data_IF_720545882157
#
_entry.id   IF_720545882157
#
_cell.length_a   1.000
_cell.length_b   1.000
_cell.length_c   1.000
_cell.angle_alpha   90.00
_cell.angle_beta   90.00
_cell.angle_gamma   90.00
#
_symmetry.space_group_name_H-M   'P 1'
#
loop_
_entity.id
_entity.type
_entity.pdbx_description
1 polymer ?
#
# COMPACT_ATOMS: atom_id res chain seq x y z
N UNK A 1 59.63 -6.11 -13.59
CA UNK A 1 58.69 -6.39 -14.68
C UNK A 1 57.58 -7.28 -13.87
N UNK A 2 57.62 -7.76 -13.16
CA UNK A 2 56.50 -9.25 -12.29
C UNK A 2 55.79 -7.82 -11.48
N UNK A 3 55.97 -6.74 -10.77
CA UNK A 3 55.58 -5.87 -10.10
C UNK A 3 54.21 -5.26 -10.96
N UNK A 4 54.85 -4.54 -11.79
CA UNK A 4 54.00 -3.63 -12.99
C UNK A 4 52.77 -4.78 -13.47
N UNK A 5 52.87 -5.61 -13.91
CA UNK A 5 51.73 -6.96 -14.08
C UNK A 5 51.13 -7.22 -13.28
N UNK A 6 51.24 -7.16 -11.87
CA UNK A 6 50.23 -6.76 -10.66
C UNK A 6 49.15 -5.93 -10.52
N UNK A 7 49.53 -4.69 -11.34
CA UNK A 7 49.01 -3.49 -11.04
C UNK A 7 48.10 -3.07 -12.29
N UNK A 8 48.24 -4.07 -13.65
CA UNK A 8 47.52 -3.93 -14.81
C UNK A 8 46.28 -4.62 -14.40
N UNK A 9 46.57 -6.19 -13.35
CA UNK A 9 45.61 -6.85 -13.23
C UNK A 9 44.59 -6.76 -12.20
N UNK A 10 44.58 -5.70 -11.13
CA UNK A 10 44.15 -4.87 -10.22
C UNK A 10 43.45 -4.00 -11.15
N UNK A 11 44.07 -3.04 -11.97
CA UNK A 11 43.02 -1.92 -12.94
C UNK A 11 41.76 -2.85 -13.87
N UNK A 12 41.35 -4.26 -13.74
CA UNK A 12 40.80 -4.99 -14.62
C UNK A 12 39.32 -5.34 -14.09
N UNK A 13 40.04 -5.40 -12.69
CA UNK A 13 38.68 -5.08 -11.82
C UNK A 13 38.12 -4.09 -11.07
N UNK A 14 38.30 -3.32 -11.35
CA UNK A 14 37.07 -2.38 -11.25
C UNK A 14 35.97 -2.96 -12.21
N UNK A 15 35.08 -3.39 -11.71
CA UNK A 15 33.72 -4.17 -11.52
C UNK A 15 32.85 -2.50 -11.27
N UNK A 16 32.76 -1.77 -12.70
CA UNK A 16 31.50 -0.66 -12.45
C UNK A 16 30.18 -1.18 -11.95
N UNK A 17 29.94 -1.27 -10.46
CA UNK A 17 28.65 -1.68 -9.69
C UNK A 17 27.73 -0.24 -10.30
N UNK A 18 27.58 0.32 -11.45
CA UNK A 18 26.68 1.04 -11.64
C UNK A 18 25.62 0.48 -11.39
N UNK A 19 24.52 1.15 -11.08
CA UNK A 19 22.72 0.57 -10.80
C UNK A 19 22.53 0.51 -11.82
N UNK A 20 21.64 -0.34 -12.57
CA UNK A 20 21.15 -0.82 -14.29
C UNK A 20 19.78 -0.72 -13.53
N UNK A 21 18.92 0.10 -14.79
CA UNK A 21 17.63 -0.26 -15.47
C UNK A 21 17.21 -1.77 -15.29
N UNK A 22 16.33 -2.36 -14.27
CA UNK A 22 15.62 -3.61 -14.29
C UNK A 22 14.76 -3.85 -15.64
N UNK A 23 14.83 -4.60 -16.57
CA UNK A 23 14.00 -4.78 -17.53
C UNK A 23 12.82 -5.75 -16.96
N UNK A 24 11.76 -5.82 -17.85
CA UNK A 24 10.38 -6.61 -17.47
C UNK A 24 10.55 -7.57 -17.14
N UNK A 25 11.38 -8.73 -17.42
CA UNK A 25 11.59 -10.02 -17.45
C UNK A 25 12.85 -10.31 -16.32
N UNK A 26 13.85 -9.53 -16.18
CA UNK A 26 14.53 -9.34 -15.12
C UNK A 26 13.66 -8.78 -13.69
N UNK A 27 12.41 -8.34 -13.84
CA UNK A 27 11.55 -7.81 -12.60
C UNK A 27 10.91 -8.73 -12.48
N UNK A 28 10.11 -9.89 -13.34
CA UNK A 28 9.13 -10.25 -13.19
C UNK A 28 10.27 -11.78 -12.56
N UNK A 29 11.31 -12.05 -12.69
CA UNK A 29 11.78 -13.04 -12.05
C UNK A 29 12.32 -12.84 -10.75
N UNK A 30 12.48 -11.36 -10.11
CA UNK A 30 12.52 -10.86 -9.36
C UNK A 30 11.44 -11.01 -8.06
N UNK A 31 10.16 -10.17 -8.80
CA UNK A 31 9.11 -10.10 -8.35
C UNK A 31 8.22 -11.59 -7.85
N UNK A 32 8.89 -12.81 -8.67
CA UNK A 32 7.87 -14.09 -8.32
C UNK A 32 9.06 -14.76 -7.46
N UNK A 33 10.25 -14.68 -7.22
CA UNK A 33 11.39 -15.21 -6.30
C UNK A 33 10.56 -13.85 -4.91
N UNK A 34 10.69 -13.03 -5.02
CA UNK A 34 10.19 -11.95 -3.33
C UNK A 34 8.64 -12.66 -3.39
N UNK A 35 7.14 -12.67 -4.41
CA UNK A 35 6.65 -13.52 -3.84
C UNK A 35 6.55 -15.05 -3.09
N UNK A 36 7.43 -16.23 -3.74
CA UNK A 36 7.83 -17.14 -3.05
C UNK A 36 8.37 -16.94 -2.11
N UNK A 37 9.41 -16.35 -1.71
CA UNK A 37 9.59 -16.20 -0.28
C UNK A 37 8.97 -15.64 1.03
N UNK A 38 8.19 -14.98 0.50
CA UNK A 38 7.04 -13.92 1.77
C UNK A 38 5.63 -15.00 2.08
N UNK A 39 5.01 -15.68 0.53
CA UNK A 39 4.18 -16.57 0.91
C UNK A 39 4.54 -17.93 1.25
N UNK A 40 5.57 -18.26 1.41
CA UNK A 40 6.04 -19.44 1.99
C UNK A 40 6.30 -19.03 3.73
N UNK A 41 6.06 -18.27 4.35
CA UNK A 41 5.76 -18.16 5.94
C UNK A 41 4.65 -18.34 6.27
N UNK A 42 3.84 -18.45 5.40
CA UNK A 42 2.21 -18.94 5.73
C UNK A 42 1.12 -19.92 5.22
N UNK A 43 1.92 -20.38 3.97
CA UNK A 43 1.64 -21.44 3.06
C UNK A 43 2.45 -22.20 2.28
N UNK A 44 2.67 -23.27 1.75
CA UNK A 44 3.71 -24.18 1.35
C UNK A 44 3.00 -24.08 -0.67
N UNK A 45 3.64 -22.96 -1.39
CA UNK A 45 3.63 -22.78 -2.43
C UNK A 45 4.98 -23.26 -3.34
N UNK A 46 4.61 -23.96 -4.87
CA UNK A 46 5.79 -24.52 -5.06
C UNK A 46 6.08 -23.09 -6.02
N UNK A 47 7.88 -22.84 -6.23
CA UNK A 47 8.36 -21.84 -7.41
C UNK A 47 7.65 -21.94 -8.45
N UNK A 48 7.20 -23.19 -9.42
CA UNK A 48 6.33 -23.02 -10.20
C UNK A 48 5.09 -23.36 -10.71
N UNK A 49 4.17 -23.05 -9.55
CA UNK A 49 2.87 -22.71 -9.21
C UNK A 49 2.60 -21.26 -8.99
N UNK A 50 4.12 -20.54 -9.15
CA UNK A 50 3.82 -18.94 -9.44
C UNK A 50 4.01 -18.38 -11.06
N UNK A 51 2.74 -17.90 -11.38
CA UNK A 51 3.11 -16.98 -12.81
C UNK A 51 2.27 -15.75 -12.36
N UNK A 52 3.21 -14.90 -12.94
CA UNK A 52 3.27 -13.26 -12.68
C UNK A 52 2.71 -12.81 -14.32
N UNK A 53 1.65 -11.74 -14.24
CA UNK A 53 1.41 -11.04 -14.89
C UNK A 53 1.50 -9.63 -15.10
N UNK A 54 2.19 -9.14 -16.00
CA UNK A 54 2.44 -7.50 -15.96
C UNK A 54 0.96 -6.50 -16.45
N UNK A 55 0.81 -5.95 -15.60
CA UNK A 55 -0.41 -5.24 -15.45
C UNK A 55 -0.77 -3.36 -15.34
N UNK A 56 0.89 -3.53 -14.93
CA UNK A 56 1.19 -1.84 -14.65
C UNK A 56 2.74 -1.30 -15.03
N UNK A 57 2.81 -0.55 -15.37
CA UNK A 57 4.25 -0.14 -15.98
C UNK A 57 3.75 1.48 -15.29
N UNK A 58 4.42 1.81 -14.35
CA UNK A 58 4.80 3.41 -14.13
C UNK A 58 5.92 4.12 -14.65
N UNK A 59 5.93 5.11 -15.46
CA UNK A 59 6.83 5.68 -16.22
C UNK A 59 7.02 6.96 -16.14
N UNK A 60 8.35 8.01 -15.27
CA UNK A 60 8.34 9.00 -15.35
C UNK A 60 9.39 9.31 -16.47
N UNK A 61 9.91 10.97 -16.70
CA UNK A 61 10.36 11.47 -17.78
C UNK A 61 11.20 9.94 -18.88
N UNK A 62 10.05 9.20 -19.41
CA UNK A 62 10.49 8.42 -20.37
C UNK A 62 11.30 6.99 -19.78
N UNK A 63 11.15 6.96 -18.22
CA UNK A 63 11.65 6.00 -17.39
C UNK A 63 11.01 5.15 -17.20
N UNK A 64 10.91 3.64 -17.01
CA UNK A 64 9.89 2.85 -16.07
C UNK A 64 10.69 3.02 -14.66
N UNK A 65 9.85 3.03 -13.80
CA UNK A 65 10.08 3.42 -12.03
C UNK A 65 9.65 2.14 -11.49
N UNK A 66 8.42 2.13 -11.80
CA UNK A 66 8.24 0.77 -10.80
C UNK A 66 6.96 -0.47 -11.87
N UNK A 67 7.12 -1.50 -11.73
CA UNK A 67 6.44 -2.33 -12.46
C UNK A 67 5.18 -3.35 -11.43
N UNK A 68 3.83 -3.31 -12.20
CA UNK A 68 3.18 -4.47 -10.41
C UNK A 68 2.52 -5.37 -11.91
N UNK A 69 3.21 -6.65 -10.64
CA UNK A 69 2.29 -7.85 -11.49
C UNK A 69 0.81 -8.62 -10.82
N UNK A 70 0.33 -8.85 -11.47
CA UNK A 70 -0.65 -10.24 -10.91
C UNK A 70 -0.39 -11.15 -10.47
N UNK A 71 -0.49 -12.30 -9.30
CA UNK A 71 0.21 -13.32 -9.44
C UNK A 71 -1.26 -14.19 -9.65
N UNK A 72 -0.66 -15.48 -10.57
CA UNK A 72 -1.94 -16.39 -10.99
C UNK A 72 -3.77 -16.01 -10.98
N UNK A 73 -3.27 -14.71 -11.65
CA UNK A 73 -4.26 -13.95 -11.96
C UNK A 73 -5.20 -13.05 -11.03
N UNK A 74 -5.37 -13.62 -9.52
CA UNK A 74 -6.37 -13.48 -8.34
C UNK A 74 -5.67 -13.45 -6.76
N UNK A 75 -4.40 -14.06 -7.10
CA UNK A 75 -3.74 -15.11 -5.70
C UNK A 75 -3.25 -13.88 -5.40
N UNK A 76 -3.18 -12.63 -5.33
CA UNK A 76 -2.40 -11.45 -5.12
C UNK A 76 -1.55 -10.21 -6.11
N UNK A 77 -0.69 -9.76 -5.87
CA UNK A 77 0.23 -8.84 -6.67
C UNK A 77 1.95 -8.80 -5.94
N UNK A 78 2.49 -8.06 -6.89
CA UNK A 78 3.64 -7.57 -6.55
C UNK A 78 3.68 -6.19 -6.86
N UNK A 79 4.51 -5.48 -6.76
CA UNK A 79 4.94 -4.25 -7.04
C UNK A 79 6.52 -4.06 -6.90
N UNK A 80 7.30 -4.07 -7.90
CA UNK A 80 8.65 -3.49 -7.96
C UNK A 80 9.42 -2.35 -8.68
N UNK A 81 10.14 -2.33 -7.83
CA UNK A 81 11.12 -1.14 -8.89
C UNK A 81 11.65 -1.68 -9.80
N UNK A 82 11.80 -0.64 -10.92
CA UNK A 82 12.58 -0.64 -12.48
C UNK A 82 13.81 -0.65 -12.69
N UNK A 83 14.28 0.09 -11.04
CA UNK A 83 16.00 0.48 -11.32
C UNK A 83 16.42 -0.30 -10.29
N UNK A 84 17.73 -0.79 -9.79
CA UNK A 84 18.07 -1.59 -8.96
C UNK A 84 19.01 -0.11 -7.93
N UNK A 85 18.69 1.03 -8.23
CA UNK A 85 19.08 2.22 -7.40
C UNK A 85 18.15 2.26 -6.48
N UNK A 86 17.01 1.26 -6.42
CA UNK A 86 15.85 1.62 -5.40
C UNK A 86 15.54 0.13 -4.81
N UNK A 87 15.10 -0.09 -3.53
CA UNK A 87 14.54 -0.92 -2.98
C UNK A 87 13.52 -1.52 -3.92
N UNK A 88 14.08 -3.22 -4.10
CA UNK A 88 12.96 -3.83 -4.73
C UNK A 88 12.17 -3.81 -4.96
N UNK A 89 11.50 -4.16 -3.48
CA UNK A 89 9.90 -4.51 -3.18
C UNK A 89 9.05 -3.14 -2.63
N UNK A 90 8.69 -2.46 -3.30
CA UNK A 90 7.50 -1.74 -3.00
C UNK A 90 6.43 -1.81 -1.99
N UNK A 91 5.94 -3.06 -2.70
CA UNK A 91 4.63 -3.73 -1.71
C UNK A 91 4.55 -5.05 -2.28
N UNK A 92 2.81 -5.95 -1.77
CA UNK A 92 2.85 -6.88 -2.07
C UNK A 92 1.34 -7.38 -1.39
N UNK A 93 0.37 -8.32 -2.19
CA UNK A 93 -0.57 -8.54 -1.50
C UNK A 93 -0.77 -10.47 -1.53
N UNK A 94 -1.42 -10.95 -0.89
CA UNK A 94 -1.92 -12.59 -1.05
C UNK A 94 -3.29 -12.91 -0.97
N UNK A 95 -4.11 -11.92 -0.94
CA UNK A 95 -5.29 -11.84 -0.84
C UNK A 95 -6.15 -11.72 -2.20
N UNK A 96 -5.58 -10.37 -2.78
CA UNK A 96 -6.46 -10.58 -4.42
C UNK A 96 -5.57 -9.54 -5.01
N UNK A 97 -6.12 -9.65 -6.60
CA UNK A 97 -5.29 -8.93 -7.74
C UNK A 97 -5.25 -7.19 -7.01
N UNK A 98 -3.95 -6.80 -7.93
CA UNK A 98 -4.40 -5.92 -8.08
C UNK A 98 -5.21 -4.86 -9.24
N UNK A 99 -6.29 -4.16 -9.03
CA UNK A 99 -6.92 -3.75 -9.99
C UNK A 99 -6.70 -2.29 -10.91
N UNK A 100 -6.40 -1.85 -11.88
CA UNK A 100 -5.49 -0.60 -12.17
C UNK A 100 -6.48 0.04 -12.37
N UNK A 101 -8.29 -0.32 -12.66
CA UNK A 101 -9.13 0.44 -12.74
C UNK A 101 -10.04 0.96 -11.79
N UNK A 102 -9.62 0.38 -10.53
CA UNK A 102 -10.02 0.82 -9.12
C UNK A 102 -8.88 1.00 -7.97
N UNK A 103 -8.55 2.07 -7.93
CA UNK A 103 -7.11 2.43 -7.18
C UNK A 103 -7.28 3.67 -6.60
N UNK A 104 -7.73 3.18 -5.44
CA UNK A 104 -8.27 4.57 -3.86
C UNK A 104 -7.02 5.82 -4.28
N UNK A 105 -7.71 6.72 -4.27
CA UNK A 105 -6.75 8.04 -4.36
C UNK A 105 -5.63 8.48 -3.37
N UNK A 106 -5.88 7.94 -1.99
CA UNK A 106 -4.65 7.67 -1.05
C UNK A 106 -3.36 6.54 -1.72
N UNK A 107 -4.07 5.24 -2.03
CA UNK A 107 -2.84 4.78 -2.36
C UNK A 107 -2.04 5.30 -4.14
N UNK A 108 -2.81 6.18 -4.53
CA UNK A 108 -2.29 6.73 -5.93
C UNK A 108 -1.40 7.88 -5.41
N UNK A 109 -1.80 8.97 -4.54
CA UNK A 109 -0.99 9.87 -3.73
C UNK A 109 0.47 9.19 -2.93
N UNK A 110 0.67 8.15 -2.31
CA UNK A 110 1.47 7.28 -1.58
C UNK A 110 2.35 6.70 -2.53
N UNK A 111 2.09 5.96 -3.58
CA UNK A 111 2.99 5.82 -4.67
C UNK A 111 3.26 6.49 -5.68
N UNK A 112 2.94 7.84 -5.57
CA UNK A 112 3.21 9.33 -6.34
C UNK A 112 4.68 9.43 -5.74
N UNK A 113 4.54 8.96 -4.39
CA UNK A 113 6.00 9.70 -3.47
C UNK A 113 7.52 8.28 -3.90
N UNK A 114 6.84 7.44 -4.53
CA UNK A 114 7.97 6.38 -4.47
C UNK A 114 7.98 6.57 -6.04
N UNK A 115 7.19 7.07 -6.94
CA UNK A 115 7.62 7.15 -8.22
C UNK A 115 8.66 8.48 -8.08
N UNK A 116 8.23 9.36 -8.09
CA UNK A 116 9.14 10.35 -7.41
C UNK A 116 10.53 10.56 -7.10
N UNK A 117 10.47 9.89 -5.52
CA UNK A 117 12.00 9.55 -4.82
C UNK A 117 12.83 8.45 -5.76
N UNK A 118 12.16 7.60 -6.62
CA UNK A 118 12.83 6.52 -7.95
C UNK A 118 13.34 7.09 -9.10
N UNK A 119 12.61 8.18 -9.36
CA UNK A 119 12.68 9.15 -10.42
C UNK A 119 13.97 10.23 -10.22
N UNK A 120 14.18 10.47 -9.22
CA UNK A 120 14.62 11.76 -8.46
C UNK A 120 16.22 10.97 -8.42
N UNK A 121 16.29 9.28 -7.93
CA UNK A 121 17.28 8.56 -7.54
C UNK A 121 18.30 8.36 -9.00
N UNK A 122 17.37 8.03 -10.11
CA UNK A 122 17.50 7.20 -11.07
C UNK A 122 18.75 8.95 -12.52
N UNK A 123 17.84 10.09 -12.15
CA UNK A 123 17.79 11.20 -12.71
C UNK A 123 19.68 12.01 -11.92
N UNK A 124 19.22 12.13 -10.84
CA UNK A 124 20.82 11.92 -10.02
C UNK A 124 22.02 11.18 -9.68
N UNK A 125 21.52 10.00 -10.30
CA UNK A 125 22.73 9.14 -10.59
C UNK A 125 23.16 8.57 -9.00
N UNK A 126 22.25 8.57 -8.32
CA UNK A 126 22.53 8.01 -6.56
C UNK A 126 22.93 6.47 -7.24
N UNK A 127 23.93 6.00 -5.52
CA UNK A 127 24.36 4.52 -5.55
C UNK A 127 23.16 4.34 -4.44
N UNK A 128 23.14 2.86 -4.95
CA UNK A 128 22.39 2.32 -4.28
C UNK A 128 23.14 1.65 -3.02
N UNK A 129 22.63 1.75 -1.96
CA UNK A 129 23.14 1.35 -0.06
C UNK A 129 23.72 -0.66 -0.75
N UNK A 130 24.77 -0.86 0.03
CA UNK A 130 24.48 -2.61 0.47
C UNK A 130 23.33 -3.08 0.84
N UNK A 131 22.81 -2.32 2.05
CA UNK A 131 20.99 -2.75 1.81
C UNK A 131 20.13 -2.97 0.81
N UNK A 132 20.00 -2.28 -0.14
CA UNK A 132 20.00 -2.19 -1.53
C UNK A 132 19.98 -3.34 -2.46
N UNK A 133 21.71 -3.13 -2.52
CA UNK A 133 22.12 -4.16 -3.27
C UNK A 133 21.98 -5.66 -2.74
N UNK A 134 22.09 -5.75 -1.62
CA UNK A 134 21.51 -6.81 -0.96
C UNK A 134 20.50 -7.80 -0.93
N UNK A 135 19.35 -6.87 -0.87
CA UNK A 135 18.21 -7.46 -1.30
C UNK A 135 17.42 -7.90 -2.77
N UNK A 136 17.94 -7.07 -3.67
CA UNK A 136 18.39 -7.10 -4.93
C UNK A 136 18.93 -8.65 -5.68
N UNK A 137 19.84 -8.76 -4.90
CA UNK A 137 20.59 -10.42 -5.07
C UNK A 137 19.80 -11.89 -3.90
N UNK A 138 19.69 -11.37 -3.18
CA UNK A 138 18.37 -12.27 -2.34
C UNK A 138 17.18 -12.55 -2.98
N UNK A 139 16.94 -11.81 -4.28
CA UNK A 139 15.23 -12.05 -4.92
C UNK A 139 16.22 -12.44 -6.62
N UNK A 140 17.62 -12.22 -6.90
CA UNK A 140 17.63 -12.11 -8.61
C UNK A 140 18.55 -13.72 -8.53
N UNK A 141 18.28 -14.27 -7.45
CA UNK A 141 19.20 -15.64 -7.43
C UNK A 141 17.90 -16.76 -8.34
N UNK A 142 18.88 -17.74 -8.68
CA UNK A 142 18.26 -18.79 -9.47
C UNK A 142 17.65 -19.88 -7.92
N UNK A 143 17.93 -19.62 -7.11
CA UNK A 143 17.61 -20.53 -5.97
C UNK A 143 17.39 -19.82 -4.73
N UNK A 144 15.65 -19.61 -4.73
CA UNK A 144 15.66 -18.76 -3.88
C UNK A 144 14.97 -19.67 -2.75
N UNK A 145 15.12 -19.33 -1.48
CA UNK A 145 15.39 -19.41 -0.19
C UNK A 145 14.11 -19.15 0.39
N UNK A 146 13.43 -20.04 1.55
CA UNK A 146 12.49 -19.08 2.27
C UNK A 146 12.77 -18.92 3.62
N UNK A 147 12.99 -17.68 3.43
CA UNK A 147 13.06 -16.78 4.84
C UNK A 147 12.27 -17.25 5.99
N UNK A 148 12.57 -17.65 6.75
CA UNK A 148 11.68 -17.67 8.15
C UNK A 148 12.19 -16.83 9.08
N UNK A 149 11.13 -15.30 8.99
CA UNK A 149 10.80 -14.27 9.18
C UNK A 149 10.01 -14.67 10.64
N UNK A 150 9.89 -13.02 12.11
CA UNK A 150 8.76 -13.61 12.79
C UNK A 150 7.08 -12.36 11.72
N UNK A 151 6.30 -12.71 11.74
CA UNK A 151 5.62 -11.81 10.92
C UNK A 151 4.53 -11.89 11.99
N UNK A 152 3.71 -9.94 12.56
CA UNK A 152 2.86 -10.12 13.30
C UNK A 152 1.64 -10.57 12.41
N UNK A 153 0.26 -10.52 12.26
CA UNK A 153 -0.36 -10.64 11.50
C UNK A 153 -1.35 -9.64 11.70
N UNK A 154 -1.85 -8.81 10.39
CA UNK A 154 -2.79 -7.38 10.32
C UNK A 154 -3.43 -7.32 11.85
N UNK A 155 -3.15 -6.20 12.53
CA UNK A 155 -3.93 -6.33 13.80
C UNK A 155 -5.34 -5.36 13.29
N UNK A 156 -5.81 -4.74 12.58
CA UNK A 156 -6.76 -4.18 11.59
C UNK A 156 -7.54 -5.58 10.68
N UNK A 157 -8.42 -6.11 11.03
CA UNK A 157 -9.07 -6.86 10.40
C UNK A 157 -10.79 -6.77 9.80
N UNK A 158 -10.82 -5.38 9.92
CA UNK A 158 -12.04 -4.98 9.22
C UNK A 158 -11.76 -4.07 7.99
N UNK A 159 -12.68 -4.29 6.72
CA UNK A 159 -12.17 -3.24 5.20
C UNK A 159 -13.08 -2.31 5.13
N UNK A 160 -13.41 -1.55 6.11
CA UNK A 160 -14.34 -0.44 6.19
C UNK A 160 -13.98 0.61 5.18
N UNK A 161 -14.85 1.38 4.91
CA UNK A 161 -14.81 2.03 3.19
C UNK A 161 -15.45 3.43 3.45
N UNK A 162 -15.76 4.55 2.75
CA UNK A 162 -16.27 5.76 2.72
C UNK A 162 -17.29 5.50 1.95
N UNK A 163 -17.94 4.78 0.98
CA UNK A 163 -19.03 4.85 0.29
C UNK A 163 -20.29 4.59 1.11
N UNK A 164 -21.26 3.73 -0.05
CA UNK A 164 -22.66 3.57 0.42
C UNK A 164 -22.30 2.54 1.36
N UNK A 165 -23.11 2.83 2.65
CA UNK A 165 -23.73 2.21 3.69
C UNK A 165 -22.75 2.77 4.90
N UNK A 166 -21.61 2.62 4.65
CA UNK A 166 -20.97 3.56 5.43
C UNK A 166 -20.86 5.17 5.50
N UNK A 167 -21.08 5.79 4.78
CA UNK A 167 -21.67 7.08 4.81
C UNK A 167 -23.13 7.70 5.18
N UNK A 168 -23.82 6.56 5.26
CA UNK A 168 -25.50 6.76 5.23
C UNK A 168 -26.06 7.93 6.48
N UNK A 169 -24.78 8.31 7.40
CA UNK A 169 -25.59 9.25 8.13
C UNK A 169 -24.55 10.69 7.83
N UNK A 170 -23.57 10.75 6.95
CA UNK A 170 -23.32 11.99 6.19
C UNK A 170 -24.06 13.05 5.95
N UNK A 171 -23.74 14.25 5.43
CA UNK A 171 -24.50 14.80 4.60
C UNK A 171 -25.17 14.46 3.02
N UNK A 172 -26.36 14.71 3.01
CA UNK A 172 -27.01 14.01 1.72
C UNK A 172 -26.42 15.11 0.39
N UNK A 173 -25.78 14.13 -0.31
CA UNK A 173 -25.38 14.84 -2.23
C UNK A 173 -25.88 13.92 -3.27
N UNK A 174 -26.70 14.31 -4.04
CA UNK A 174 -27.32 13.65 -5.25
C UNK A 174 -25.39 13.15 -5.84
N UNK A 175 -24.59 13.67 -6.26
CA UNK A 175 -23.53 13.37 -6.74
C UNK A 175 -22.51 12.19 -5.56
N UNK A 176 -22.91 12.56 -4.70
CA UNK A 176 -22.04 11.12 -3.43
C UNK A 176 -23.20 10.17 -3.60
N UNK A 177 -21.47 8.25 -3.15
CA UNK A 177 -22.08 7.40 -3.43
C UNK A 177 -23.64 7.26 -2.35
N UNK A 178 -24.83 6.32 -2.58
CA UNK A 178 -25.83 6.15 -1.70
C UNK A 178 -26.62 7.46 -1.92
N UNK A 179 -26.47 8.73 -2.22
CA UNK A 179 -26.86 9.90 -2.42
C UNK A 179 -26.19 10.81 -0.74
N UNK A 180 -25.10 10.47 -0.69
CA UNK A 180 -24.73 11.43 0.05
C UNK A 180 -22.72 11.42 0.34
N UNK A 181 -22.39 12.23 1.19
CA UNK A 181 -20.28 12.53 0.73
C UNK A 181 -20.02 11.16 1.86
N UNK A 182 -18.96 11.37 0.72
CA UNK A 182 -17.33 10.20 1.01
C UNK A 182 -18.01 10.30 3.16
N UNK A 183 -17.82 9.26 3.83
CA UNK A 183 -17.14 9.51 5.23
C UNK A 183 -15.84 10.19 5.28
N UNK A 184 -14.64 10.31 4.37
CA UNK A 184 -13.40 11.00 4.11
C UNK A 184 -12.35 9.80 4.73
N UNK A 185 -11.43 9.46 4.49
CA UNK A 185 -10.23 8.75 4.15
C UNK A 185 -9.43 8.85 5.82
N UNK A 186 -9.60 10.29 6.32
CA UNK A 186 -9.01 10.76 7.62
C UNK A 186 -10.08 9.92 8.53
N UNK A 187 -11.04 10.22 8.58
CA UNK A 187 -12.45 9.48 9.00
C UNK A 187 -12.05 8.15 9.22
N UNK A 188 -12.26 7.82 7.69
CA UNK A 188 -12.07 6.36 8.04
C UNK A 188 -11.18 5.57 8.27
N UNK A 189 -10.02 6.10 8.85
CA UNK A 189 -8.91 5.30 8.79
C UNK A 189 -8.73 5.52 10.41
N UNK A 190 -9.19 7.13 11.38
CA UNK A 190 -10.05 6.85 12.47
C UNK A 190 -10.71 5.77 12.73
N UNK A 191 -11.57 5.71 12.52
CA UNK A 191 -12.53 4.97 12.79
C UNK A 191 -12.11 3.17 12.74
N UNK A 192 -11.35 3.06 12.12
CA UNK A 192 -10.79 1.57 12.00
C UNK A 192 -9.56 1.50 13.10
N UNK A 193 -9.42 2.72 13.11
CA UNK A 193 -8.09 2.43 14.36
C UNK A 193 -8.80 2.28 15.95
N UNK A 194 -10.70 2.92 16.27
CA UNK A 194 -10.64 2.94 16.87
C UNK A 194 -11.46 1.64 17.23
N UNK A 195 -11.92 1.17 16.28
CA UNK A 195 -13.06 -0.28 16.23
C UNK A 195 -11.68 -1.66 16.64
N UNK A 196 -10.36 -1.70 16.49
CA UNK A 196 -9.76 -2.50 17.21
C UNK A 196 -9.62 -2.22 18.50
N UNK A 197 -9.38 -0.91 19.18
CA UNK A 197 -9.66 -1.26 20.45
C UNK A 197 -11.39 -1.34 21.08
N UNK A 198 -12.16 -1.23 20.22
CA UNK A 198 -13.43 -0.96 20.75
C UNK A 198 -13.61 -0.16 21.84
N UNK A 199 -12.92 1.20 21.22
CA UNK A 199 -13.25 2.16 22.78
C UNK A 199 -13.31 4.04 21.97
N UNK A 200 -14.09 4.62 22.51
CA UNK A 200 -14.66 5.11 23.78
C UNK A 200 -16.35 3.92 23.48
N UNK A 201 -16.72 3.66 24.80
CA UNK A 201 -18.42 3.32 24.67
C UNK A 201 -18.79 4.47 24.75
N UNK A 202 -18.45 5.75 25.36
CA UNK A 202 -19.49 7.02 25.41
C UNK A 202 -18.20 8.11 24.84
N UNK A 203 -18.81 9.04 24.19
CA UNK A 203 -17.42 9.92 23.56
C UNK A 203 -17.55 11.02 24.93
N UNK A 204 -16.42 12.54 24.81
CA UNK A 204 -16.27 13.25 25.33
C UNK A 204 -16.79 14.30 24.58
N UNK A 205 -17.23 15.91 25.53
CA UNK A 205 -17.63 17.10 25.05
C UNK A 205 -18.78 16.99 23.83
N UNK A 206 -18.27 17.85 22.82
CA UNK A 206 -19.42 18.60 21.49
C UNK A 206 -18.20 19.30 20.87
N UNK A 207 -18.32 18.89 19.06
CA UNK A 207 -17.55 20.02 18.25
C UNK A 207 -18.84 20.27 16.78
N UNK A 208 -18.62 21.49 16.73
CA UNK A 208 -19.25 21.72 15.32
C UNK A 208 -18.11 22.04 14.21
N UNK A 209 -18.43 21.70 12.88
CA UNK A 209 -17.98 21.64 12.05
C UNK A 209 -18.38 22.59 11.03
N UNK A 210 -18.10 23.21 10.85
CA UNK A 210 -18.25 24.49 9.90
C UNK A 210 -17.38 24.81 8.18
N UNK A 211 -17.87 24.14 7.78
CA UNK A 211 -17.60 23.68 5.95
C UNK A 211 -18.78 24.18 5.33
N UNK A 212 -18.01 25.24 3.93
CA UNK A 212 -18.38 25.75 3.20
C UNK A 212 -19.35 24.12 2.53
N UNK A 213 -20.91 24.29 2.67
CA UNK A 213 -21.54 23.56 1.67
C UNK A 213 -22.90 22.90 1.82
N UNK A 214 -22.37 22.58 3.35
CA UNK A 214 -23.74 21.33 3.76
C UNK A 214 -23.92 22.14 5.32
N UNK A 215 -23.90 23.44 5.73
CA UNK A 215 -23.94 23.92 6.90
C UNK A 215 -23.45 23.71 8.24
N UNK A 216 -23.77 24.16 9.00
CA UNK A 216 -23.26 23.49 10.80
C UNK A 216 -23.26 22.01 10.95
N UNK A 217 -22.57 21.24 11.00
CA UNK A 217 -22.20 20.02 11.05
C UNK A 217 -21.56 19.89 12.98
N UNK A 218 -22.88 19.44 13.71
CA UNK A 218 -22.62 19.57 15.41
C UNK A 218 -22.73 17.91 15.56
N UNK A 219 -21.82 17.33 16.75
CA UNK A 219 -22.05 15.93 17.69
C UNK A 219 -21.57 16.33 18.98
N UNK A 220 -22.64 16.27 19.84
CA UNK A 220 -22.49 16.07 21.35
C UNK A 220 -22.01 14.86 21.25
N UNK A 221 -20.86 14.58 21.10
CA UNK A 221 -20.26 13.26 21.81
C UNK A 221 -20.15 12.75 22.88
N UNK A 222 -20.52 13.67 24.43
CA UNK A 222 -21.28 12.82 25.43
C UNK A 222 -22.15 12.40 25.45
N UNK A 223 -22.95 12.55 24.71
CA UNK A 223 -24.54 12.20 24.39
C UNK A 223 -24.51 11.04 23.68
N UNK A 224 -23.48 10.59 23.10
CA UNK A 224 -23.10 9.84 22.07
C UNK A 224 -22.96 8.23 22.67
N UNK A 225 -23.22 6.80 22.33
CA UNK A 225 -22.57 5.55 22.76
C UNK A 225 -22.33 4.44 21.70
N UNK A 226 -21.69 4.24 21.78
CA UNK A 226 -21.16 3.25 20.73
C UNK A 226 -20.84 1.98 20.73
N UNK A 227 -21.90 1.21 19.86
CA UNK A 227 -22.28 -0.29 20.62
C UNK A 227 -21.45 -0.97 19.55
N UNK A 228 -20.13 -1.25 19.64
CA UNK A 228 -19.14 -1.66 19.06
C UNK A 228 -19.29 -3.13 18.63
N UNK A 229 -20.02 -4.12 19.25
CA UNK A 229 -20.70 -5.15 18.85
C UNK A 229 -21.22 -5.62 18.08
N UNK A 230 -21.82 -4.27 17.50
CA UNK A 230 -23.09 -3.99 16.49
C UNK A 230 -22.27 -3.85 14.93
N UNK A 231 -20.90 -3.52 15.00
CA UNK A 231 -20.21 -2.85 13.69
C UNK A 231 -19.36 -3.91 13.72
N UNK A 232 -19.52 -4.89 12.49
CA UNK A 232 -19.12 -5.77 12.02
C UNK A 232 -17.64 -5.62 10.90
N UNK A 233 -16.98 -6.24 10.85
CA UNK A 233 -15.32 -5.90 10.11
C UNK A 233 -15.49 -6.03 8.77
N UNK A 234 -16.84 -5.71 8.27
CA UNK A 234 -17.19 -5.35 7.02
C UNK A 234 -18.95 -5.24 6.78
N UNK A 235 -19.62 -4.42 5.72
CA UNK A 235 -20.82 -4.29 5.33
C UNK A 235 -21.27 -4.29 4.16
N UNK A 236 -22.20 -5.35 4.47
CA UNK A 236 -22.77 -5.78 3.05
C UNK A 236 -24.36 -5.41 2.77
N UNK A 237 -24.13 -3.98 3.67
CA UNK A 237 -25.92 -3.90 4.07
C UNK A 237 -25.47 -2.47 4.73
N UNK A 238 -26.69 -1.88 5.33
CA UNK A 238 -26.84 -0.81 5.66
C UNK A 238 -26.72 -1.15 7.50
N UNK A 239 -25.71 -0.07 8.24
CA UNK A 239 -25.08 -0.25 9.69
C UNK A 239 -25.38 1.11 9.81
N UNK A 240 -26.06 2.08 10.95
CA UNK A 240 -26.47 3.10 11.34
C UNK A 240 -25.18 3.21 12.25
N UNK A 241 -24.79 2.04 13.45
CA UNK A 241 -23.95 2.34 14.26
C UNK A 241 -22.53 2.67 12.99
N UNK A 242 -22.14 2.26 12.64
CA UNK A 242 -20.87 2.12 11.62
C UNK A 242 -20.77 3.88 10.91
N UNK A 243 -22.21 3.81 10.29
CA UNK A 243 -22.42 5.12 9.67
C UNK A 243 -22.49 6.47 10.89
N UNK A 244 -22.86 6.28 11.25
CA UNK A 244 -22.70 7.05 13.21
C UNK A 244 -21.26 7.27 13.47
N UNK A 245 -20.71 6.75 13.88
CA UNK A 245 -19.10 6.40 13.72
C UNK A 245 -18.76 7.64 13.33
N UNK A 246 -18.71 7.10 11.68
CA UNK A 246 -17.95 7.50 10.78
C UNK A 246 -18.30 8.82 10.48
N UNK A 247 -19.62 9.29 10.31
CA UNK A 247 -20.22 10.83 10.46
C UNK A 247 -19.30 11.76 11.41
N UNK A 248 -19.24 10.77 12.93
CA UNK A 248 -19.23 11.82 13.86
C UNK A 248 -17.68 11.81 13.88
N UNK A 249 -16.23 10.69 13.30
CA UNK A 249 -15.29 10.86 13.63
C UNK A 249 -15.32 12.13 12.10
N UNK A 250 -15.85 12.36 11.17
CA UNK A 250 -15.40 13.31 10.07
C UNK A 250 -16.10 14.76 10.82
N UNK A 251 -17.07 14.46 11.44
CA UNK A 251 -17.14 16.32 11.96
C UNK A 251 -16.17 16.67 13.30
N UNK A 252 -15.26 15.57 14.04
CA UNK A 252 -14.19 15.67 14.89
C UNK A 252 -13.18 15.97 13.97
N UNK A 253 -13.01 15.69 13.12
CA UNK A 253 -11.54 16.22 11.88
C UNK A 253 -11.86 17.46 11.22
N UNK A 254 -12.96 18.03 11.37
CA UNK A 254 -13.11 19.01 10.31
C UNK A 254 -13.08 18.81 9.22
N UNK A 255 -13.95 17.11 8.56
CA UNK A 255 -14.14 16.93 7.12
C UNK A 255 -14.92 18.38 6.22
N UNK A 256 -13.76 17.98 5.49
CA UNK A 256 -13.95 19.20 4.41
C UNK A 256 -15.04 17.91 2.93
N UNK A 257 -15.94 17.95 3.86
CA UNK A 257 -17.01 16.92 2.71
C UNK A 257 -17.10 17.62 0.96
#
# INVERSE_FOLDING_TARGET
>A
MKKILCLLVISFFAINTFAKKVDVETAKKAAKNLYYQKINQFKNVKLSEINLNLVYTEIVNAESVYYIFNVNGTEGFVILSADDIAKPCIGYSFESSFNTSKVPESFQFYMSKFSNEISSAITQKALPTQEITKEWLDILTDEPVVLKTKSIQPLLIHTWNQDTYYNELCPADAAGPGGHVYVGCVATSMIQVMKYWNYPTTGTGSHTDVFSGYGSLTVNYANQTYIWENMPNALSGSNLEVAKIGYHAGVAVNMSY
#
